data_IF_002957201592
#
_entry.id   IF_002957201592
#
_cell.length_a   1.000
_cell.length_b   1.000
_cell.length_c   1.000
_cell.angle_alpha   90.00
_cell.angle_beta   90.00
_cell.angle_gamma   90.00
#
_symmetry.space_group_name_H-M   'P 1'
#
loop_
_entity.id
_entity.type
_entity.pdbx_description
1 polymer ?
#
# COMPACT_ATOMS: atom_id res chain seq x y z
N UNK A 1 -58.98 35.13 19.91
CA UNK A 1 -58.41 33.72 19.97
C UNK A 1 -57.95 33.11 18.44
N UNK A 2 -58.94 33.07 17.72
CA UNK A 2 -58.59 31.94 16.47
C UNK A 2 -57.32 32.22 15.87
N UNK A 3 -56.91 33.39 15.20
CA UNK A 3 -55.66 33.71 14.86
C UNK A 3 -54.24 33.55 15.40
N UNK A 4 -54.47 33.55 16.72
CA UNK A 4 -52.90 33.41 17.48
C UNK A 4 -53.12 31.49 17.55
N UNK A 5 -54.00 30.88 17.39
CA UNK A 5 -54.09 29.62 17.33
C UNK A 5 -53.37 28.58 16.22
N UNK A 6 -53.96 29.50 15.06
CA UNK A 6 -53.44 29.38 13.18
C UNK A 6 -52.20 29.40 13.19
N UNK A 7 -51.34 30.82 13.82
CA UNK A 7 -49.66 30.86 13.71
C UNK A 7 -49.45 30.03 14.50
N UNK A 8 -49.72 29.48 15.79
CA UNK A 8 -48.65 28.59 16.66
C UNK A 8 -48.52 27.13 15.78
N UNK A 9 -49.78 26.91 15.30
CA UNK A 9 -49.91 25.37 14.17
C UNK A 9 -49.30 25.50 13.37
N UNK A 10 -48.49 26.49 11.89
CA UNK A 10 -48.17 26.47 11.29
C UNK A 10 -46.66 26.97 11.78
N UNK A 11 -45.91 27.13 12.72
CA UNK A 11 -44.81 27.31 13.52
C UNK A 11 -44.54 25.62 13.58
N UNK A 12 -45.78 24.93 14.78
CA UNK A 12 -44.97 23.50 14.79
C UNK A 12 -45.07 22.57 14.06
N UNK A 13 -45.80 22.70 12.76
CA UNK A 13 -45.42 21.78 11.42
C UNK A 13 -44.15 22.33 10.53
N UNK A 14 -43.80 23.77 10.74
CA UNK A 14 -42.47 24.32 10.00
C UNK A 14 -41.33 23.46 10.89
N UNK A 15 -41.01 23.44 12.18
CA UNK A 15 -40.39 22.53 13.24
C UNK A 15 -40.82 20.95 12.70
N UNK A 16 -41.53 20.53 13.24
CA UNK A 16 -41.26 19.04 12.30
C UNK A 16 -41.29 18.57 11.00
N UNK A 17 -41.26 19.31 9.56
CA UNK A 17 -40.84 19.36 8.64
C UNK A 17 -39.18 20.04 8.83
N UNK A 18 -38.61 20.50 9.59
CA UNK A 18 -37.34 20.22 9.35
C UNK A 18 -35.95 19.75 10.32
N UNK A 19 -36.44 18.57 10.94
CA UNK A 19 -35.77 18.15 11.61
C UNK A 19 -35.63 16.33 11.13
N UNK A 20 -36.30 15.95 9.77
CA UNK A 20 -36.26 15.25 9.17
C UNK A 20 -35.46 15.26 7.77
N UNK A 21 -34.16 16.25 7.15
CA UNK A 21 -33.13 16.60 6.45
C UNK A 21 -31.82 15.52 7.16
N UNK A 22 -31.72 14.83 7.83
CA UNK A 22 -30.84 13.85 8.11
C UNK A 22 -29.75 13.76 6.40
N UNK A 23 -29.16 15.01 5.93
CA UNK A 23 -27.83 15.51 5.25
C UNK A 23 -26.97 13.66 5.47
N UNK A 24 -27.37 12.82 4.72
CA UNK A 24 -26.50 11.84 4.95
C UNK A 24 -25.01 12.48 4.14
N UNK A 25 -24.11 12.34 5.79
CA UNK A 25 -22.84 13.26 5.33
C UNK A 25 -22.63 12.41 4.68
N UNK A 26 -21.29 12.58 3.05
CA UNK A 26 -20.86 11.90 2.40
C UNK A 26 -19.48 11.44 2.89
N UNK A 27 -19.16 10.40 2.69
CA UNK A 27 -18.27 9.59 3.50
C UNK A 27 -17.15 9.09 2.50
N UNK A 28 -16.93 9.46 1.15
CA UNK A 28 -16.13 9.05 0.01
C UNK A 28 -14.92 9.42 0.48
N UNK A 29 -14.08 8.70 0.21
CA UNK A 29 -12.33 8.68 0.68
C UNK A 29 -11.82 8.46 -0.60
N UNK A 30 -10.95 8.95 -1.60
CA UNK A 30 -10.38 8.32 -2.40
C UNK A 30 -8.70 7.99 -2.42
N UNK A 31 -8.17 7.18 -3.05
CA UNK A 31 -6.49 6.60 -2.93
C UNK A 31 -6.33 6.48 -4.57
N UNK A 32 -4.82 6.20 -4.62
CA UNK A 32 -4.72 6.00 -5.94
C UNK A 32 -3.53 4.31 -6.01
N UNK A 33 -2.39 4.35 -5.11
CA UNK A 33 -1.85 3.38 -5.03
C UNK A 33 -2.95 2.01 -3.83
N UNK A 34 -2.68 0.52 -4.70
CA UNK A 34 -2.92 -0.67 -4.39
C UNK A 34 -2.67 -0.71 -3.00
N UNK A 35 -1.32 -0.32 -2.13
CA UNK A 35 -1.12 -0.43 -0.74
C UNK A 35 -1.89 0.42 0.28
N UNK A 36 -2.18 1.46 -0.55
CA UNK A 36 -2.42 2.85 0.29
C UNK A 36 -4.27 2.33 0.39
N UNK A 37 -4.60 1.99 -1.09
CA UNK A 37 -6.04 1.44 -1.03
C UNK A 37 -6.38 0.25 -0.23
N UNK A 38 -5.59 -0.67 -0.60
CA UNK A 38 -5.93 -1.95 0.88
C UNK A 38 -5.99 -1.71 2.05
N UNK A 39 -4.89 -0.87 2.36
CA UNK A 39 -4.99 -0.04 4.03
C UNK A 39 -5.96 0.16 4.11
N UNK A 40 -6.51 1.25 3.73
CA UNK A 40 -7.64 1.90 4.07
C UNK A 40 -9.29 1.50 3.93
N UNK A 41 -8.94 0.25 2.38
CA UNK A 41 -10.25 -0.26 2.90
C UNK A 41 -10.40 -1.21 3.76
N UNK A 42 -9.33 -1.96 4.59
CA UNK A 42 -9.33 -2.62 5.79
C UNK A 42 -9.79 -2.02 7.02
N UNK A 43 -8.92 -0.86 7.24
CA UNK A 43 -9.54 -0.44 8.68
C UNK A 43 -10.87 0.34 8.33
N UNK A 44 -11.52 0.70 7.19
CA UNK A 44 -12.55 1.38 7.09
C UNK A 44 -14.24 0.29 6.81
N UNK A 45 -13.64 -1.07 6.61
CA UNK A 45 -14.46 -2.16 6.46
C UNK A 45 -15.74 -2.15 7.42
N UNK A 46 -16.82 -2.65 7.05
CA UNK A 46 -18.18 -2.81 7.67
C UNK A 46 -18.66 -1.25 8.00
N UNK A 47 -17.90 -0.28 7.95
CA UNK A 47 -18.35 1.05 8.42
C UNK A 47 -19.37 1.55 6.94
N UNK A 48 -20.08 3.00 7.49
CA UNK A 48 -20.18 4.01 6.19
C UNK A 48 -19.46 4.40 5.45
N UNK A 49 -18.36 4.17 5.65
CA UNK A 49 -17.06 5.03 4.85
C UNK A 49 -17.08 4.44 3.31
N UNK A 50 -17.23 4.97 2.25
CA UNK A 50 -16.87 4.69 0.93
C UNK A 50 -15.44 4.63 0.70
N UNK A 51 -14.57 4.16 0.11
CA UNK A 51 -13.17 3.93 -0.54
C UNK A 51 -13.31 3.59 -1.76
N UNK A 52 -12.64 4.47 -2.82
CA UNK A 52 -12.41 4.45 -4.32
C UNK A 52 -10.75 4.36 -4.45
N UNK A 53 -10.68 3.32 -5.48
CA UNK A 53 -9.06 4.16 -5.96
C UNK A 53 -9.62 5.08 -7.31
N UNK A 54 -8.97 5.81 -7.82
CA UNK A 54 -9.10 7.02 -8.52
C UNK A 54 -8.49 6.09 -10.00
N UNK A 55 -7.52 4.73 -10.07
CA UNK A 55 -6.98 3.75 -10.85
C UNK A 55 -7.97 2.88 -10.94
N UNK A 56 -7.69 2.38 -12.32
CA UNK A 56 -8.52 0.82 -12.33
C UNK A 56 -6.79 -0.31 -12.71
N UNK A 57 -7.19 -1.58 -12.36
CA UNK A 57 -5.74 -2.40 -12.24
C UNK A 57 -4.44 -2.37 -13.01
N UNK A 58 -4.84 -1.62 -13.80
CA UNK A 58 -3.43 -1.52 -14.56
C UNK A 58 -2.89 -0.38 -15.17
N UNK A 59 -3.26 0.81 -14.03
CA UNK A 59 -2.15 1.49 -13.86
C UNK A 59 -0.84 0.90 -13.04
N UNK A 60 0.36 1.53 -13.31
CA UNK A 60 1.20 1.28 -12.94
C UNK A 60 1.96 2.41 -12.48
N UNK A 61 2.35 2.53 -11.03
CA UNK A 61 3.32 3.56 -10.18
C UNK A 61 4.47 3.69 -11.38
N UNK A 62 4.94 3.10 -12.43
CA UNK A 62 5.98 3.78 -13.09
C UNK A 62 5.65 5.07 -14.07
N UNK A 63 3.77 5.64 -14.57
CA UNK A 63 3.39 6.15 -15.08
C UNK A 63 4.04 7.38 -14.08
N UNK A 64 3.34 7.22 -12.63
CA UNK A 64 4.02 8.68 -11.88
C UNK A 64 2.76 9.43 -12.67
N UNK A 65 3.39 10.92 -12.77
CA UNK A 65 2.35 12.33 -12.93
C UNK A 65 1.61 11.57 -14.08
N UNK A 66 2.37 11.22 -14.98
CA UNK A 66 1.82 10.69 -16.41
C UNK A 66 0.24 10.21 -16.10
N UNK A 67 -0.01 9.32 -15.37
CA UNK A 67 -1.56 8.58 -15.21
C UNK A 67 -2.17 9.58 -14.55
N UNK A 68 -1.87 10.45 -13.90
CA UNK A 68 -2.89 11.76 -13.61
C UNK A 68 -3.62 12.41 -14.52
N UNK A 69 -2.50 12.83 -15.36
CA UNK A 69 -2.73 13.68 -16.47
C UNK A 69 -3.44 12.91 -17.97
N UNK A 70 -3.50 11.88 -17.69
CA UNK A 70 -4.36 11.19 -19.12
C UNK A 70 -5.77 12.00 -18.56
N UNK A 71 -6.49 12.43 -19.99
CA UNK A 71 -7.53 12.75 -20.11
C UNK A 71 -9.00 11.60 -20.15
N UNK A 72 -8.58 10.45 -20.07
CA UNK A 72 -9.49 9.57 -19.69
C UNK A 72 -9.67 8.86 -18.15
N UNK A 73 -8.40 10.06 -17.57
CA UNK A 73 -8.96 9.82 -16.01
C UNK A 73 -10.41 10.53 -15.51
N UNK A 74 -11.21 9.84 -14.91
CA UNK A 74 -12.23 10.22 -14.07
C UNK A 74 -12.20 10.60 -12.58
N UNK A 75 -12.07 11.72 -12.68
CA UNK A 75 -11.64 13.07 -11.21
C UNK A 75 -13.29 12.80 -11.09
N UNK A 76 -14.29 12.86 -11.63
CA UNK A 76 -15.28 13.13 -10.97
C UNK A 76 -16.05 12.65 -9.79
N UNK A 77 -15.59 11.72 -9.40
CA UNK A 77 -15.30 11.14 -8.06
C UNK A 77 -15.08 12.01 -6.90
N UNK A 78 -14.18 13.00 -7.13
CA UNK A 78 -13.45 13.46 -6.67
C UNK A 78 -14.70 14.73 -6.25
N UNK A 79 -15.19 15.18 -6.72
CA UNK A 79 -16.81 16.26 -6.23
C UNK A 79 -17.07 16.43 -5.05
N UNK A 80 -17.48 15.28 -4.80
CA UNK A 80 -18.11 14.72 -4.09
C UNK A 80 -17.44 13.97 -2.24
N UNK A 81 -16.18 13.96 -2.69
CA UNK A 81 -15.07 13.03 -1.87
C UNK A 81 -14.75 13.87 -0.77
N UNK A 82 -14.61 13.44 0.46
CA UNK A 82 -14.25 14.39 1.91
C UNK A 82 -12.79 14.22 2.13
N UNK A 83 -12.06 13.39 1.65
CA UNK A 83 -10.60 12.87 1.68
C UNK A 83 -9.84 12.17 0.66
N UNK A 84 -8.67 12.59 0.43
CA UNK A 84 -8.01 11.62 0.00
C UNK A 84 -6.91 10.85 0.95
N UNK A 85 -6.67 9.93 0.79
CA UNK A 85 -5.48 9.22 1.12
C UNK A 85 -4.59 8.98 0.36
N UNK A 86 -3.07 9.32 0.81
CA UNK A 86 -1.83 9.27 -0.25
C UNK A 86 -0.66 8.71 0.44
N UNK A 87 0.41 9.22 -0.32
CA UNK A 87 1.78 8.82 0.35
C UNK A 87 2.62 10.26 0.11
N UNK A 88 2.08 11.35 -0.82
CA UNK A 88 2.78 12.29 -1.04
C UNK A 88 4.20 12.79 -1.12
N UNK A 89 4.40 12.73 0.78
CA UNK A 89 5.78 13.19 0.99
C UNK A 89 6.47 12.01 1.04
N UNK A 90 6.69 10.60 0.80
CA UNK A 90 7.57 9.79 0.35
C UNK A 90 7.78 9.23 -1.10
N UNK A 91 6.91 9.42 -1.59
CA UNK A 91 6.45 9.21 -3.02
C UNK A 91 6.00 10.17 -4.11
N UNK A 92 6.35 11.45 -4.32
CA UNK A 92 6.37 12.95 -5.25
C UNK A 92 5.34 12.83 -6.59
N UNK A 93 5.95 11.26 -6.69
CA UNK A 93 4.81 10.96 -8.24
C UNK A 93 2.97 10.53 -7.95
N UNK A 94 2.88 10.76 -6.60
CA UNK A 94 1.36 10.53 -6.18
C UNK A 94 0.85 12.60 -5.66
N UNK A 95 0.07 12.43 -7.07
CA UNK A 95 -0.23 13.64 -7.50
C UNK A 95 -1.96 13.37 -7.03
N UNK A 96 -2.65 12.64 -6.38
CA UNK A 96 -3.83 12.42 -5.77
C UNK A 96 -4.73 13.38 -5.07
N UNK A 97 -3.69 14.26 -4.38
CA UNK A 97 -4.62 15.11 -3.89
C UNK A 97 -4.57 16.51 -4.53
N UNK A 98 -3.32 16.99 -5.24
CA UNK A 98 -3.45 18.18 -6.06
C UNK A 98 -4.47 17.93 -7.02
N UNK A 99 -4.85 17.21 -7.63
CA UNK A 99 -6.00 16.37 -8.95
C UNK A 99 -6.92 16.42 -8.37
N UNK A 100 -7.60 16.13 -7.17
CA UNK A 100 -8.74 16.20 -6.39
C UNK A 100 -9.01 17.20 -6.43
N UNK A 101 -8.16 17.84 -5.50
CA UNK A 101 -8.32 19.55 -5.01
C UNK A 101 -8.66 20.55 -5.98
N UNK A 102 -8.26 20.35 -7.25
CA UNK A 102 -8.73 20.62 -8.96
C UNK A 102 -9.91 20.79 -8.62
N UNK A 103 -10.99 19.50 -8.08
CA UNK A 103 -12.25 19.50 -8.43
C UNK A 103 -13.32 19.94 -7.16
N UNK A 104 -12.24 19.33 -5.92
CA UNK A 104 -12.66 20.03 -4.77
C UNK A 104 -11.94 20.37 -3.72
N UNK A 105 -12.13 21.87 -3.80
CA UNK A 105 -10.98 22.41 -3.01
C UNK A 105 -11.13 22.35 -1.46
N UNK A 106 -12.40 21.43 -0.82
CA UNK A 106 -12.45 21.35 0.22
C UNK A 106 -12.15 19.89 1.08
N UNK A 107 -11.61 19.42 -0.25
CA UNK A 107 -11.07 17.94 -0.04
C UNK A 107 -9.64 18.16 1.24
N UNK A 108 -9.77 17.29 2.16
CA UNK A 108 -8.41 17.38 2.98
C UNK A 108 -7.79 15.99 2.80
N UNK A 109 -6.59 16.38 2.61
CA UNK A 109 -5.21 15.74 2.53
C UNK A 109 -4.90 14.52 3.70
N UNK A 110 -4.44 13.34 3.81
CA UNK A 110 -3.78 12.72 4.79
C UNK A 110 -2.86 11.80 4.03
N UNK A 111 -1.79 12.44 4.39
CA UNK A 111 -0.58 11.59 3.78
C UNK A 111 -0.06 10.38 5.14
N UNK A 112 -0.70 8.74 4.39
CA UNK A 112 -0.03 8.03 5.58
C UNK A 112 0.73 7.61 5.80
N UNK A 113 2.11 8.14 5.49
CA UNK A 113 3.40 7.89 5.02
C UNK A 113 3.96 9.37 5.85
N UNK A 114 2.94 10.48 6.75
CA UNK A 114 3.48 11.01 7.61
C UNK A 114 2.48 11.65 8.61
N UNK A 115 2.60 11.50 10.29
CA UNK A 115 1.67 12.17 11.35
C UNK A 115 1.53 13.47 11.31
N UNK A 116 0.95 14.41 11.34
CA UNK A 116 0.32 15.72 11.80
C UNK A 116 0.34 15.84 13.19
N UNK A 117 0.11 14.59 14.16
CA UNK A 117 -0.03 14.78 15.31
C UNK A 117 1.01 14.82 16.10
N UNK A 118 2.46 14.96 15.79
CA UNK A 118 3.94 14.92 16.23
C UNK A 118 4.43 13.68 17.45
N UNK A 119 2.97 12.72 16.66
CA UNK A 119 3.29 10.94 17.28
C UNK A 119 4.58 10.92 16.90
N UNK A 120 6.03 10.97 17.37
CA UNK A 120 6.99 10.30 17.12
C UNK A 120 7.11 8.86 16.69
N UNK A 121 6.05 8.00 17.33
CA UNK A 121 6.14 6.22 17.01
C UNK A 121 5.71 6.17 16.04
N UNK A 122 5.21 6.72 15.33
CA UNK A 122 4.15 6.91 14.19
C UNK A 122 5.38 7.41 12.83
N UNK A 123 6.56 7.40 13.24
CA UNK A 123 7.21 8.11 11.93
C UNK A 123 8.05 6.98 11.38
N UNK A 124 8.06 6.87 10.11
CA UNK A 124 8.28 6.03 9.43
C UNK A 124 9.70 5.31 9.22
N UNK A 125 10.05 4.43 9.29
CA UNK A 125 11.56 3.94 8.82
C UNK A 125 11.89 4.33 7.24
N UNK A 126 12.47 4.85 6.94
CA UNK A 126 12.64 5.93 5.69
C UNK A 126 14.76 5.15 5.02
N UNK A 127 14.40 5.05 4.02
CA UNK A 127 15.90 4.09 2.87
C UNK A 127 16.20 4.98 2.13
N UNK A 128 16.68 5.24 1.19
CA UNK A 128 17.76 5.50 0.04
C UNK A 128 18.00 4.87 -0.84
N UNK A 129 17.83 4.87 -1.87
CA UNK A 129 18.62 4.37 -3.11
C UNK A 129 20.25 4.48 -3.16
N UNK A 130 20.81 3.50 -4.04
CA UNK A 130 22.17 4.03 -3.79
C UNK A 130 22.32 5.55 -4.61
N UNK A 131 21.95 5.74 -5.73
CA UNK A 131 21.79 7.19 -5.94
C UNK A 131 21.87 8.29 -5.34
N UNK A 132 20.86 8.28 -3.76
CA UNK A 132 20.74 9.13 -2.89
C UNK A 132 19.10 9.65 -2.55
N UNK A 133 18.18 9.28 -3.93
CA UNK A 133 17.38 9.60 -3.92
C UNK A 133 16.16 8.80 -2.90
N UNK A 134 15.03 9.28 -2.47
CA UNK A 134 14.43 8.54 -1.73
C UNK A 134 13.97 7.20 -2.29
N UNK A 135 13.53 5.91 -1.68
CA UNK A 135 13.32 4.91 -1.79
C UNK A 135 11.80 4.86 -1.47
N UNK A 136 10.61 4.84 -2.66
CA UNK A 136 8.98 5.15 -1.97
C UNK A 136 8.61 3.74 -1.62
N UNK A 137 8.83 2.72 -1.99
CA UNK A 137 8.53 1.66 -1.49
C UNK A 137 8.40 1.14 0.24
N UNK A 138 8.17 2.61 0.80
CA UNK A 138 7.56 2.22 2.41
C UNK A 138 7.00 1.08 2.70
N UNK A 139 5.66 0.88 2.34
CA UNK A 139 4.83 -0.38 2.16
C UNK A 139 5.85 -1.50 2.16
N UNK A 140 6.63 -1.88 1.64
CA UNK A 140 7.13 -2.84 1.33
C UNK A 140 7.71 -3.31 3.18
N UNK A 141 7.82 -2.65 4.30
CA UNK A 141 8.14 -2.80 5.33
C UNK A 141 6.91 -3.10 6.04
N UNK A 142 6.94 -4.69 6.87
CA UNK A 142 5.55 -4.64 7.59
C UNK A 142 5.50 -3.80 9.09
N UNK A 143 6.53 -3.20 9.18
CA UNK A 143 6.62 -2.32 10.30
C UNK A 143 5.89 -0.73 10.11
N UNK A 144 6.73 -0.43 8.96
CA UNK A 144 5.78 0.86 7.96
C UNK A 144 4.37 0.78 7.62
N UNK A 145 4.19 -0.08 7.00
CA UNK A 145 2.41 -0.52 6.95
C UNK A 145 1.67 -0.59 7.75
N UNK A 146 2.30 -0.75 9.27
CA UNK A 146 1.30 -0.86 11.20
C UNK A 146 1.69 1.00 10.42
N UNK A 147 2.11 1.47 11.00
CA UNK A 147 2.51 2.56 11.42
C UNK A 147 1.14 3.47 10.56
N UNK A 148 1.57 3.25 8.89
CA UNK A 148 0.70 4.26 7.79
C UNK A 148 -0.95 3.82 7.90
N UNK A 149 -1.22 2.52 8.75
CA UNK A 149 -2.42 2.38 9.08
C UNK A 149 -2.97 2.86 10.25
N UNK A 150 -1.86 3.33 10.71
CA UNK A 150 -2.19 3.76 12.59
C UNK A 150 -2.40 5.40 11.87
N UNK A 151 -1.41 5.96 11.38
CA UNK A 151 -1.97 7.12 10.82
C UNK A 151 -3.29 7.70 9.89
N UNK A 152 -3.38 6.93 8.73
CA UNK A 152 -4.91 6.60 8.38
C UNK A 152 -5.93 6.64 9.34
N UNK A 153 -5.68 6.09 10.17
CA UNK A 153 -6.73 5.23 11.11
C UNK A 153 -7.13 6.42 12.29
N UNK A 154 -5.89 7.25 12.69
CA UNK A 154 -6.13 7.99 13.48
C UNK A 154 -6.84 9.25 12.41
N UNK A 155 -6.29 10.24 11.83
CA UNK A 155 -6.82 11.10 10.78
C UNK A 155 -8.42 10.37 10.37
N UNK A 156 -8.52 9.49 10.05
CA UNK A 156 -10.05 9.17 9.80
C UNK A 156 -11.05 8.93 10.44
N UNK A 157 -10.43 8.95 12.32
CA UNK A 157 -11.49 8.44 13.06
C UNK A 157 -11.91 10.33 13.37
N UNK A 158 -10.63 11.38 13.57
CA UNK A 158 -11.24 12.83 13.63
C UNK A 158 -11.91 13.09 12.48
N UNK A 159 -11.73 12.78 11.68
CA UNK A 159 -12.94 13.17 10.19
C UNK A 159 -14.34 12.67 10.14
N UNK A 160 -14.35 11.43 10.60
CA UNK A 160 -15.54 10.56 11.21
C UNK A 160 -15.59 9.79 12.19
N UNK A 161 -15.87 10.76 13.24
CA UNK A 161 -16.02 9.97 14.50
C UNK A 161 -16.87 8.90 14.73
N UNK A 162 -17.87 9.11 14.19
CA UNK A 162 -18.85 8.26 14.57
C UNK A 162 -18.21 6.78 14.23
N UNK A 163 -17.73 6.88 13.44
CA UNK A 163 -16.72 5.24 12.63
C UNK A 163 -15.68 4.88 13.40
N UNK A 164 -15.18 6.16 14.57
CA UNK A 164 -13.66 6.05 14.81
C UNK A 164 -13.51 4.15 15.94
N UNK A 165 -14.92 3.66 16.49
CA UNK A 165 -14.73 2.83 17.14
C UNK A 165 -14.28 1.04 15.98
N UNK A 166 -14.91 1.66 14.90
CA UNK A 166 -14.97 0.46 13.95
C UNK A 166 -13.46 0.36 13.34
N UNK A 167 -13.46 1.54 13.04
CA UNK A 167 -11.90 2.09 12.43
C UNK A 167 -10.86 1.00 13.47
N UNK A 168 -11.05 1.74 14.48
CA UNK A 168 -9.81 1.13 15.86
C UNK A 168 -10.00 -0.67 15.99
N UNK A 169 -11.21 -0.83 16.15
CA UNK A 169 -11.08 -2.80 15.49
C UNK A 169 -10.47 -3.05 14.22
N UNK A 170 -10.93 -2.51 13.37
CA UNK A 170 -10.11 -2.71 11.92
C UNK A 170 -8.72 -2.83 11.89
N UNK A 171 -8.09 -1.17 12.69
CA UNK A 171 -6.52 -1.43 12.73
C UNK A 171 -6.31 -2.36 13.86
N UNK A 172 -6.47 -3.06 14.55
CA UNK A 172 -6.32 -3.84 15.37
C UNK A 172 -6.04 -5.19 14.46
N UNK A 173 -7.36 -5.69 14.45
CA UNK A 173 -7.04 -6.71 13.02
C UNK A 173 -6.10 -7.04 11.81
N UNK A 174 -6.25 -5.37 11.43
CA UNK A 174 -4.59 -5.60 10.20
C UNK A 174 -3.59 -5.90 10.91
N UNK A 175 -3.67 -4.86 11.48
CA UNK A 175 -2.01 -5.05 12.23
C UNK A 175 -1.53 -6.20 13.14
N UNK A 176 -2.42 -7.04 13.41
CA UNK A 176 -2.49 -8.13 13.53
C UNK A 176 -2.15 -9.59 12.44
N UNK A 177 -3.05 -9.21 12.01
CA UNK A 177 -2.78 -10.16 10.41
C UNK A 177 -1.32 -9.60 9.34
N UNK A 178 -1.03 -8.44 9.21
CA UNK A 178 0.46 -7.68 9.27
C UNK A 178 1.42 -8.74 9.72
N UNK A 179 1.27 -8.39 11.51
CA UNK A 179 2.39 -9.71 12.29
C UNK A 179 2.66 -10.91 12.28
N UNK A 180 1.11 -11.23 11.59
CA UNK A 180 1.10 -13.08 11.53
C UNK A 180 1.87 -13.17 10.10
N UNK A 181 1.78 -12.48 8.89
CA UNK A 181 2.28 -13.00 8.00
C UNK A 181 3.88 -12.75 8.22
N UNK A 182 4.58 -11.47 8.52
CA UNK A 182 6.10 -11.61 9.66
C UNK A 182 6.56 -12.77 10.03
N UNK A 183 5.66 -13.15 11.67
CA UNK A 183 5.75 -14.30 12.09
C UNK A 183 6.39 -15.30 11.21
N UNK A 184 5.05 -15.85 10.36
CA UNK A 184 4.61 -16.89 9.88
C UNK A 184 6.24 -16.94 8.52
N UNK A 185 6.99 -15.89 8.64
CA UNK A 185 8.09 -15.94 7.87
C UNK A 185 8.93 -16.28 8.70
N UNK A 186 9.83 -15.61 9.83
CA UNK A 186 10.56 -15.46 10.52
C UNK A 186 10.86 -17.40 11.10
N UNK A 187 9.36 -17.92 11.58
CA UNK A 187 9.32 -19.19 12.40
C UNK A 187 9.75 -20.20 11.08
N UNK A 188 9.47 -20.11 9.82
CA UNK A 188 9.58 -21.07 8.60
C UNK A 188 11.44 -20.62 8.53
N UNK A 189 11.86 -19.74 8.76
CA UNK A 189 13.29 -19.38 8.49
C UNK A 189 14.32 -19.63 9.17
N UNK A 190 13.65 -20.01 10.59
CA UNK A 190 14.57 -19.37 11.70
C UNK A 190 15.97 -20.30 11.73
N UNK A 191 15.73 -21.62 11.54
CA UNK A 191 16.88 -22.72 11.25
C UNK A 191 17.15 -23.27 10.03
N UNK A 192 16.93 -21.90 9.11
CA UNK A 192 18.28 -22.06 7.77
C UNK A 192 19.56 -21.51 8.16
N UNK A 193 20.49 -22.31 6.90
CA UNK A 193 21.68 -22.12 7.68
C UNK A 193 22.15 -20.59 6.26
N UNK A 194 21.12 -20.30 5.85
CA UNK A 194 21.74 -18.52 5.15
C UNK A 194 20.39 -18.27 4.31
N UNK A 195 20.63 -17.09 5.24
CA UNK A 195 19.00 -15.87 4.50
C UNK A 195 19.82 -14.97 3.38
N UNK A 196 20.66 -15.42 2.31
CA UNK A 196 21.42 -14.46 0.98
C UNK A 196 21.08 -15.03 0.18
N UNK A 197 20.34 -13.29 -0.66
CA UNK A 197 19.96 -13.65 -1.93
C UNK A 197 20.84 -12.03 -2.67
N UNK A 198 20.98 -12.71 -3.64
CA UNK A 198 21.09 -11.67 -5.22
C UNK A 198 20.02 -10.59 -5.48
N UNK A 199 20.16 -9.15 -5.00
CA UNK A 199 18.88 -8.50 -5.10
C UNK A 199 19.14 -7.74 -6.77
N UNK A 200 18.23 -7.94 -7.47
CA UNK A 200 18.41 -6.98 -8.88
C UNK A 200 17.60 -5.48 -8.74
N UNK A 201 16.87 -5.33 -7.50
CA UNK A 201 16.42 -4.19 -7.45
C UNK A 201 16.34 -3.82 -6.03
N UNK A 202 16.11 -2.24 -5.79
CA UNK A 202 16.24 -1.75 -4.60
C UNK A 202 15.00 -1.53 -4.32
N UNK A 203 13.90 -1.58 -4.85
CA UNK A 203 12.69 -1.56 -4.30
C UNK A 203 12.24 -2.39 -3.28
N UNK A 204 12.63 -3.60 -2.96
CA UNK A 204 12.59 -4.66 -2.01
C UNK A 204 13.23 -4.26 -0.49
N UNK A 205 14.21 -3.57 -0.54
CA UNK A 205 15.30 -3.29 0.51
C UNK A 205 14.40 -2.82 2.06
N UNK A 206 13.27 -2.73 1.79
CA UNK A 206 12.60 -1.96 3.20
C UNK A 206 12.35 -3.76 3.66
N UNK A 207 11.83 -4.97 2.44
CA UNK A 207 10.96 -6.10 3.27
C UNK A 207 12.49 -6.95 3.53
N UNK A 208 13.55 -6.96 2.74
CA UNK A 208 14.83 -7.80 2.98
C UNK A 208 15.30 -7.43 4.42
N UNK A 209 14.98 -5.93 4.69
CA UNK A 209 15.84 -5.15 6.21
C UNK A 209 14.57 -6.12 7.13
N UNK A 210 13.09 -5.78 7.00
CA UNK A 210 12.35 -6.40 8.15
C UNK A 210 12.78 -8.07 8.46
N UNK A 211 13.14 -8.95 6.96
CA UNK A 211 13.08 -10.25 6.89
C UNK A 211 14.61 -10.76 7.78
N UNK A 212 15.57 -9.86 7.99
CA UNK A 212 16.78 -10.76 8.32
C UNK A 212 17.78 -10.90 7.10
N UNK A 213 17.30 -10.77 5.71
CA UNK A 213 17.77 -11.40 4.32
C UNK A 213 19.13 -10.38 3.91
N UNK A 214 20.45 -11.30 4.04
CA UNK A 214 21.22 -10.59 3.79
C UNK A 214 21.04 -10.29 2.30
N UNK A 215 21.31 -9.34 1.46
CA UNK A 215 21.83 -8.77 0.19
C UNK A 215 22.62 -8.36 -0.09
N UNK A 216 23.26 -8.79 -1.63
CA UNK A 216 23.91 -7.91 -2.23
C UNK A 216 23.06 -7.26 -3.72
N UNK A 217 23.11 -5.83 -4.14
CA UNK A 217 23.04 -5.66 -4.92
C UNK A 217 23.49 -6.12 -6.66
N UNK A 218 22.90 -6.14 -7.35
CA UNK A 218 23.75 -6.57 -8.51
C UNK A 218 22.68 -5.94 -9.56
N UNK A 219 23.26 -4.88 -10.56
CA UNK A 219 22.08 -4.24 -11.50
C UNK A 219 21.11 -5.32 -12.49
N UNK A 220 20.29 -5.45 -12.54
CA UNK A 220 19.51 -6.52 -13.58
C UNK A 220 20.11 -6.29 -15.23
N UNK A 221 20.44 -5.29 -15.49
CA UNK A 221 21.46 -4.90 -16.54
C UNK A 221 22.60 -5.54 -16.82
N UNK A 222 23.64 -5.80 -15.94
CA UNK A 222 24.64 -6.04 -15.89
C UNK A 222 24.66 -7.61 -16.01
N UNK A 223 23.59 -8.14 -15.51
CA UNK A 223 23.69 -9.47 -15.43
C UNK A 223 22.78 -10.02 -17.10
N UNK A 224 23.54 -11.12 -17.41
CA UNK A 224 23.86 -11.85 -18.66
C UNK A 224 23.85 -13.72 -18.30
N UNK A 225 23.53 -14.07 -19.52
CA UNK A 225 24.35 -15.59 -19.63
C UNK A 225 25.74 -15.82 -19.13
N UNK A 226 26.63 -15.32 -19.34
CA UNK A 226 28.42 -15.91 -19.30
C UNK A 226 28.81 -15.21 -18.12
N UNK A 227 27.99 -14.72 -17.09
CA UNK A 227 28.69 -14.44 -15.77
C UNK A 227 27.63 -14.36 -14.55
N UNK A 228 26.69 -15.05 -14.70
CA UNK A 228 25.73 -15.83 -13.58
C UNK A 228 26.55 -16.48 -12.99
N UNK A 229 27.50 -17.57 -13.39
CA UNK A 229 28.16 -18.32 -12.10
C UNK A 229 28.81 -17.54 -11.33
N UNK A 230 29.84 -16.62 -12.09
CA UNK A 230 30.31 -15.07 -11.15
C UNK A 230 29.77 -14.91 -9.93
N UNK A 231 28.71 -14.16 -10.71
CA UNK A 231 27.68 -13.12 -9.77
C UNK A 231 27.55 -14.22 -8.33
N UNK A 232 26.77 -15.38 -8.77
CA UNK A 232 26.51 -16.69 -7.51
C UNK A 232 27.60 -16.54 -6.93
N UNK A 233 29.02 -16.87 -7.35
CA UNK A 233 29.92 -17.15 -6.78
C UNK A 233 30.63 -16.13 -5.52
N UNK A 234 30.30 -14.78 -6.22
CA UNK A 234 30.74 -13.71 -5.64
C UNK A 234 29.81 -13.33 -4.35
N UNK A 235 28.45 -13.20 -4.19
CA UNK A 235 27.71 -13.35 -3.79
C UNK A 235 27.26 -14.01 -2.55
N UNK A 236 27.77 -15.41 -3.00
CA UNK A 236 27.63 -16.88 -1.75
C UNK A 236 26.16 -17.22 -1.67
N UNK A 237 25.69 -16.39 -2.84
CA UNK A 237 24.14 -17.14 -2.96
C UNK A 237 23.88 -17.90 -4.38
N UNK A 238 22.89 -18.40 -4.38
CA UNK A 238 22.19 -18.46 -5.90
C UNK A 238 20.61 -18.33 -6.00
N UNK A 239 20.49 -17.59 -4.92
CA UNK A 239 19.02 -17.21 -5.05
C UNK A 239 18.77 -15.36 -5.42
N UNK A 240 17.89 -15.63 -6.98
CA UNK A 240 18.04 -14.31 -7.46
C UNK A 240 16.65 -13.59 -7.16
N UNK A 241 16.34 -12.29 -6.81
CA UNK A 241 15.27 -12.00 -6.92
C UNK A 241 15.16 -10.41 -7.25
N UNK A 242 14.31 -10.14 -7.86
CA UNK A 242 13.51 -8.70 -8.73
C UNK A 242 11.97 -8.09 -8.63
N UNK A 243 11.74 -7.61 -8.63
CA UNK A 243 10.18 -7.14 -8.78
C UNK A 243 9.74 -7.06 -10.23
N UNK A 244 10.44 -7.67 -11.29
CA UNK A 244 9.89 -7.45 -12.69
C UNK A 244 10.71 -8.75 -12.86
N UNK A 245 10.32 -9.28 -14.32
CA UNK A 245 11.26 -10.36 -15.45
C UNK A 245 12.21 -9.85 -15.73
N UNK A 246 12.99 -10.80 -15.83
CA UNK A 246 14.53 -10.54 -16.63
C UNK A 246 13.92 -11.24 -17.99
N UNK A 247 15.43 -11.10 -19.06
CA UNK A 247 15.45 -12.12 -20.11
C UNK A 247 15.43 -13.29 -19.64
N UNK A 248 14.64 -14.16 -20.51
CA UNK A 248 14.41 -15.63 -20.18
C UNK A 248 15.27 -16.55 -20.22
N UNK A 249 16.46 -16.39 -21.20
CA UNK A 249 17.93 -17.09 -21.09
C UNK A 249 18.46 -16.73 -20.02
N UNK A 250 18.40 -15.61 -19.22
CA UNK A 250 19.59 -15.97 -18.24
C UNK A 250 18.87 -16.08 -16.75
N UNK A 251 17.20 -16.32 -16.89
CA UNK A 251 16.78 -17.22 -15.88
C UNK A 251 16.87 -18.51 -15.98
N UNK A 252 16.79 -18.70 -17.54
CA UNK A 252 17.07 -20.59 -18.03
C UNK A 252 19.14 -20.74 -17.33
N UNK A 253 19.58 -19.82 -17.34
CA UNK A 253 21.31 -20.28 -16.85
C UNK A 253 20.79 -19.73 -15.56
N UNK A 254 20.50 -19.47 -14.68
CA UNK A 254 20.28 -19.44 -13.24
C UNK A 254 19.96 -20.81 -12.76
N UNK A 255 18.59 -21.21 -13.48
CA UNK A 255 18.21 -22.53 -13.37
C UNK A 255 19.25 -23.75 -13.46
N UNK A 256 19.99 -23.72 -14.71
CA UNK A 256 20.78 -24.66 -14.98
C UNK A 256 22.24 -24.72 -14.23
N UNK A 257 22.31 -23.50 -13.59
CA UNK A 257 23.63 -23.69 -12.45
C UNK A 257 23.17 -23.99 -10.90
N UNK A 258 21.86 -24.39 -11.07
CA UNK A 258 21.19 -24.75 -10.01
C UNK A 258 20.71 -23.87 -8.77
N UNK A 259 20.48 -22.28 -9.41
CA UNK A 259 19.80 -21.33 -8.19
C UNK A 259 18.41 -21.49 -8.60
N UNK A 260 18.02 -19.76 -8.12
CA UNK A 260 16.26 -19.88 -8.50
C UNK A 260 16.12 -18.40 -8.73
N UNK A 261 15.16 -18.01 -9.35
CA UNK A 261 15.03 -16.51 -10.18
C UNK A 261 13.41 -16.21 -9.22
N UNK A 262 13.55 -15.45 -8.42
CA UNK A 262 12.08 -14.90 -7.55
C UNK A 262 11.40 -13.57 -8.52
N UNK A 263 10.32 -13.13 -8.85
CA UNK A 263 9.93 -12.10 -9.00
C UNK A 263 8.75 -11.65 -7.56
N UNK A 264 8.99 -10.88 -6.47
CA UNK A 264 8.40 -10.28 -5.62
C UNK A 264 7.51 -9.31 -6.20
N UNK A 265 6.09 -9.55 -5.71
CA UNK A 265 5.39 -8.25 -5.96
C UNK A 265 5.41 -7.17 -5.30
N UNK A 266 5.73 -5.50 -5.57
CA UNK A 266 6.17 -4.88 -5.08
C UNK A 266 5.05 -3.37 -5.12
N UNK A 267 3.65 -4.02 -5.45
CA UNK A 267 2.09 -3.57 -5.54
C UNK A 267 2.28 -2.04 -6.65
N UNK A 268 3.70 -2.17 -7.30
CA UNK A 268 3.60 -1.11 -8.09
C UNK A 268 2.44 -1.32 -9.64
N UNK A 269 1.75 -2.52 -9.91
CA UNK A 269 0.77 -2.47 -10.55
C UNK A 269 -0.52 -3.27 -9.22
N UNK A 270 -1.40 -3.15 -9.60
CA UNK A 270 -2.45 -2.91 -9.06
C UNK A 270 -3.23 -4.87 -9.08
N UNK A 271 -3.37 -4.91 -8.21
CA UNK A 271 -4.26 -6.41 -7.95
C UNK A 271 -5.49 -6.41 -8.43
N UNK A 272 -5.91 -7.26 -9.20
CA UNK A 272 -7.97 -6.88 -9.53
C UNK A 272 -8.28 -8.24 -8.94
N UNK A 273 -9.65 -7.68 -9.02
CA UNK A 273 -10.96 -8.85 -8.44
C UNK A 273 -12.29 -7.49 -9.31
N UNK A 274 -12.66 -8.90 -10.17
CA UNK A 274 -13.91 -8.35 -11.12
C UNK A 274 -14.20 -6.95 -11.41
N UNK A 275 -12.61 -6.76 -12.21
CA UNK A 275 -12.59 -5.69 -13.00
C UNK A 275 -12.05 -4.29 -12.27
N UNK A 276 -11.93 -4.42 -10.62
CA UNK A 276 -11.55 -3.52 -9.97
C UNK A 276 -10.43 -3.52 -9.35
N UNK A 277 -9.81 -2.90 -8.71
CA UNK A 277 -8.10 -2.90 -8.00
C UNK A 277 -8.95 -3.68 -6.20
N UNK A 278 -8.17 -4.86 -5.75
CA UNK A 278 -8.45 -5.72 -4.89
C UNK A 278 -8.68 -5.22 -3.74
N UNK A 279 -9.41 -5.16 -2.95
CA UNK A 279 -9.39 -4.72 -1.24
C UNK A 279 -8.19 -5.38 -0.42
N UNK A 280 -8.00 -6.79 -0.96
CA UNK A 280 -7.17 -7.34 0.09
C UNK A 280 -5.51 -7.64 -0.67
N UNK A 281 -5.26 -7.00 -1.85
CA UNK A 281 -4.72 -7.28 -2.64
C UNK A 281 -3.34 -7.10 -2.05
N UNK A 282 -3.00 -6.40 -1.20
CA UNK A 282 -1.92 -5.95 -0.34
C UNK A 282 -1.20 -7.15 0.48
N UNK A 283 -2.43 -7.56 1.15
CA UNK A 283 -2.06 -8.78 2.12
C UNK A 283 -1.86 -9.79 1.45
N UNK A 284 -2.94 -10.57 0.26
CA UNK A 284 -2.95 -11.69 -0.35
C UNK A 284 -1.20 -11.79 -1.06
N UNK A 285 -1.00 -10.12 -1.58
CA UNK A 285 0.38 -10.38 -2.41
C UNK A 285 1.58 -10.71 -1.33
N UNK A 286 1.60 -9.51 -0.03
CA UNK A 286 2.61 -10.32 0.98
C UNK A 286 2.73 -11.87 1.30
N UNK A 287 1.61 -12.79 1.41
CA UNK A 287 1.51 -13.71 1.83
C UNK A 287 1.99 -14.30 0.70
N UNK A 288 1.88 -14.20 -0.80
CA UNK A 288 2.72 -14.77 -1.75
C UNK A 288 3.96 -14.66 -1.93
N UNK A 289 4.36 -13.22 -1.41
CA UNK A 289 5.97 -12.87 -1.59
C UNK A 289 6.70 -13.97 -0.20
N UNK A 290 5.58 -13.50 0.72
CA UNK A 290 6.54 -14.88 1.98
C UNK A 290 6.52 -16.03 1.53
N UNK A 291 5.89 -16.58 1.11
CA UNK A 291 5.33 -18.52 0.32
C UNK A 291 6.98 -18.43 -0.51
N UNK A 292 6.92 -17.14 -1.36
CA UNK A 292 7.83 -18.04 -2.52
C UNK A 292 9.51 -18.20 -1.74
N UNK A 293 10.07 -16.35 -1.15
CA UNK A 293 10.60 -16.67 -0.22
C UNK A 293 11.41 -18.11 0.35
N UNK A 294 10.18 -18.19 1.27
CA UNK A 294 10.83 -19.45 2.03
C UNK A 294 10.85 -21.18 1.58
N UNK A 295 9.83 -20.86 0.54
CA UNK A 295 10.47 -21.91 -0.83
C UNK A 295 11.65 -22.24 -1.48
N UNK A 296 11.98 -21.31 -1.91
CA UNK A 296 13.29 -20.84 -2.56
C UNK A 296 14.43 -21.11 -0.99
N UNK A 297 14.63 -20.57 -0.35
CA UNK A 297 15.19 -20.76 0.84
C UNK A 297 15.41 -22.32 1.08
N UNK A 298 14.66 -22.69 1.69
CA UNK A 298 14.16 -24.26 1.98
C UNK A 298 14.78 -25.44 1.21
N UNK A 299 15.15 -24.62 -0.28
CA UNK A 299 15.11 -25.65 -1.37
C UNK A 299 16.58 -25.35 -1.53
N UNK A 300 17.57 -24.67 -1.44
CA UNK A 300 18.89 -24.28 -1.09
C UNK A 300 19.52 -24.72 0.02
N UNK A 301 18.78 -25.12 1.13
CA UNK A 301 19.22 -25.17 2.26
C UNK A 301 19.41 -26.81 2.55
N UNK A 302 18.61 -27.54 1.53
CA UNK A 302 18.87 -28.77 1.55
C UNK A 302 19.68 -29.53 0.58
N UNK A 303 20.73 -28.35 -0.10
CA UNK A 303 21.61 -28.93 -1.26
C UNK A 303 22.77 -28.65 -0.49
#
# INVERSE_FOLDING_TARGET
MKKITFILMFLLIGTMYAENRTFKKNKKVLTSIQSVYSIVKNITKDSDIEVYSIFDSDVSMDYGKSAFDNKDLDLSSAKDAVAVVDVAKVWNNDYLYEYARRKNIRIVEIDASYSFSGNDYLSLSLLNYKNGDRNPYVWMSFQNVIKMANIAADDLSELFPENSKIIEKNLTKFSQEIKEIENGYLEKTLTLSSLSVIALTENLDYLFNDLNIFFNYTDSNEVTVKNVSEIMKRNNSKIFISDRWIKKEIINEIEKKGGKFLVLDTFNIPREVDGKMDPDGYIKGMKENMEKLVEAMQSMDKK
#
